data_IF_540844442535
#
_entry.id   IF_540844442535
#
_cell.length_a   1.000
_cell.length_b   1.000
_cell.length_c   1.000
_cell.angle_alpha   90.00
_cell.angle_beta   90.00
_cell.angle_gamma   90.00
#
_symmetry.space_group_name_H-M   'P 1'
#
loop_
_entity.id
_entity.type
_entity.pdbx_description
1 polymer ?
#
# COMPACT_ATOMS: atom_id res chain seq x y z
N UNK A 1 -24.57 6.00 3.84
CA UNK A 1 -23.59 7.21 3.93
C UNK A 1 -21.93 7.37 3.88
N UNK A 2 -21.13 6.95 2.97
CA UNK A 2 -19.78 7.21 2.84
C UNK A 2 -19.37 8.43 3.04
N UNK A 3 -18.93 9.37 4.18
CA UNK A 3 -18.74 10.82 4.19
C UNK A 3 -16.97 10.30 3.49
N UNK A 4 -16.96 11.30 2.33
CA UNK A 4 -15.62 11.69 1.94
C UNK A 4 -14.69 12.09 2.91
N UNK A 5 -14.18 11.20 3.93
CA UNK A 5 -13.37 11.69 5.08
C UNK A 5 -12.02 12.08 4.14
N UNK A 6 -11.78 13.30 3.99
CA UNK A 6 -10.63 13.82 3.57
C UNK A 6 -9.68 13.99 4.16
N UNK A 7 -8.93 12.74 4.49
CA UNK A 7 -7.53 12.60 5.47
C UNK A 7 -6.72 13.38 5.12
N UNK A 8 -6.14 14.62 5.93
CA UNK A 8 -5.15 15.23 5.40
C UNK A 8 -3.42 14.32 4.87
N UNK A 9 -2.80 15.06 3.92
CA UNK A 9 -1.60 13.96 3.69
C UNK A 9 -0.85 13.71 4.99
N UNK A 10 -0.23 12.13 4.99
CA UNK A 10 0.16 11.86 6.17
C UNK A 10 1.80 11.42 5.32
N UNK A 11 2.93 12.24 6.08
CA UNK A 11 4.17 11.80 5.58
C UNK A 11 4.61 10.06 6.57
N UNK A 12 4.72 8.96 5.72
CA UNK A 12 5.64 7.99 6.60
C UNK A 12 6.34 8.24 7.54
N UNK A 13 6.80 7.52 8.69
CA UNK A 13 7.88 8.29 9.47
C UNK A 13 9.17 7.26 8.76
N UNK A 14 10.02 7.97 9.01
CA UNK A 14 11.71 8.22 8.33
C UNK A 14 12.07 6.57 8.45
N UNK A 15 12.10 5.96 8.99
CA UNK A 15 12.05 4.04 8.76
C UNK A 15 11.16 2.91 8.23
N UNK A 16 9.94 3.93 7.01
CA UNK A 16 9.47 3.29 6.60
C UNK A 16 10.42 2.34 5.36
N UNK A 17 10.31 1.23 5.05
CA UNK A 17 10.23 0.65 3.61
C UNK A 17 9.47 -0.02 3.37
N UNK A 18 9.46 0.46 1.55
CA UNK A 18 8.76 -0.15 0.85
C UNK A 18 9.06 -1.37 -0.29
N UNK A 19 8.24 -2.63 -0.45
CA UNK A 19 8.47 -3.80 -0.79
C UNK A 19 7.06 -3.62 -2.25
N UNK A 20 7.90 -3.72 -3.33
CA UNK A 20 6.50 -3.60 -4.47
C UNK A 20 6.86 -4.78 -5.00
N UNK A 21 6.17 -5.97 -5.66
CA UNK A 21 6.50 -6.87 -6.20
C UNK A 21 4.59 -7.12 -7.51
N UNK A 22 4.83 -7.44 -8.63
CA UNK A 22 3.86 -7.55 -9.70
C UNK A 22 4.02 -9.22 -10.53
N UNK A 23 2.75 -9.94 -10.38
CA UNK A 23 2.91 -10.93 -11.21
C UNK A 23 2.31 -10.76 -12.55
N UNK A 24 2.56 -11.99 -13.43
CA UNK A 24 1.71 -11.59 -14.89
C UNK A 24 0.80 -12.65 -14.62
N UNK A 25 -0.36 -13.25 -15.11
CA UNK A 25 -1.58 -13.93 -15.29
C UNK A 25 -1.29 -14.72 -16.51
N UNK A 26 -0.60 -16.14 -15.58
CA UNK A 26 0.06 -17.21 -16.59
C UNK A 26 -1.04 -18.21 -16.80
N UNK A 27 -1.03 -18.69 -17.79
CA UNK A 27 -2.11 -20.01 -17.54
C UNK A 27 -0.97 -21.11 -18.87
N UNK A 28 -0.16 -22.73 -18.55
CA UNK A 28 0.48 -23.45 -18.80
C UNK A 28 0.02 -24.42 -19.47
N UNK A 29 -0.25 -24.29 -20.83
CA UNK A 29 -1.11 -25.25 -21.58
C UNK A 29 0.38 -26.64 -21.91
N UNK A 30 -0.37 -28.18 -21.13
CA UNK A 30 1.11 -29.42 -21.43
C UNK A 30 0.32 -29.66 -22.76
N UNK A 31 1.50 -29.94 -23.87
CA UNK A 31 1.36 -30.49 -25.06
C UNK A 31 1.70 -31.71 -24.67
N UNK A 32 0.86 -32.66 -25.65
CA UNK A 32 1.34 -34.26 -25.44
C UNK A 32 1.94 -34.72 -26.33
N UNK A 33 3.03 -34.21 -27.07
CA UNK A 33 3.89 -34.73 -28.18
C UNK A 33 5.39 -33.95 -27.44
N UNK A 34 5.41 -33.17 -26.70
CA UNK A 34 6.40 -32.24 -26.26
C UNK A 34 6.65 -32.63 -24.75
N UNK A 35 7.95 -31.84 -24.14
CA UNK A 35 8.87 -32.45 -23.25
C UNK A 35 8.06 -30.91 -22.67
N UNK A 36 7.41 -29.66 -23.23
CA UNK A 36 7.43 -28.66 -22.44
C UNK A 36 5.78 -28.40 -22.57
N UNK A 37 5.48 -27.07 -22.06
CA UNK A 37 4.52 -26.49 -22.04
C UNK A 37 4.43 -25.57 -22.46
N UNK A 38 3.14 -25.13 -22.80
CA UNK A 38 3.32 -23.64 -23.69
C UNK A 38 2.51 -22.66 -22.61
N UNK A 39 3.15 -20.90 -22.45
CA UNK A 39 3.20 -20.86 -21.38
C UNK A 39 2.26 -19.14 -22.66
N UNK A 40 0.76 -19.09 -21.80
CA UNK A 40 -0.50 -18.27 -22.32
C UNK A 40 -0.40 -16.58 -21.17
N UNK A 41 -0.44 -15.90 -21.26
CA UNK A 41 0.28 -14.57 -20.77
C UNK A 41 -1.41 -13.45 -21.13
N UNK A 42 -1.85 -14.11 -20.02
CA UNK A 42 -3.41 -12.66 -20.58
C UNK A 42 -3.42 -11.50 -19.98
N UNK A 43 -2.20 -11.33 -18.81
CA UNK A 43 -2.10 -9.75 -18.72
C UNK A 43 -1.22 -9.80 -17.39
N UNK A 44 -1.07 -8.44 -16.29
CA UNK A 44 -0.46 -8.35 -15.20
C UNK A 44 -1.66 -8.10 -14.17
N UNK A 45 -1.11 -9.09 -13.40
CA UNK A 45 -1.54 -9.10 -11.77
C UNK A 45 -1.31 -7.32 -11.39
N UNK A 46 -2.45 -6.96 -9.85
CA UNK A 46 -2.22 -5.51 -9.44
C UNK A 46 -0.50 -5.72 -8.62
N UNK A 47 -0.62 -4.66 -8.47
CA UNK A 47 0.86 -4.42 -7.76
C UNK A 47 0.26 -4.96 -6.30
N UNK A 48 1.20 -6.02 -5.82
CA UNK A 48 1.23 -6.36 -4.31
C UNK A 48 2.19 -5.23 -3.34
N UNK A 49 2.10 -4.68 -2.81
CA UNK A 49 2.60 -3.67 -2.18
C UNK A 49 3.29 -3.84 -0.26
N UNK A 50 4.06 -4.30 0.08
CA UNK A 50 4.44 -4.34 1.51
C UNK A 50 5.32 -2.91 2.27
N UNK A 51 4.30 -2.23 3.04
CA UNK A 51 5.02 -1.33 3.64
C UNK A 51 5.10 -1.49 5.41
N UNK A 52 6.78 -1.68 5.35
CA UNK A 52 7.03 -1.63 6.85
C UNK A 52 7.94 -0.33 7.16
N UNK A 53 7.89 -0.59 8.96
CA UNK A 53 8.49 0.81 9.53
C UNK A 53 8.33 0.34 11.18
N UNK A 54 8.65 1.19 11.80
CA UNK A 54 8.96 1.54 12.78
C UNK A 54 8.33 2.72 13.61
N UNK A 55 7.31 3.07 14.29
CA UNK A 55 6.86 4.05 15.26
C UNK A 55 7.99 4.31 15.67
N UNK A 56 8.31 5.66 15.83
CA UNK A 56 9.65 6.71 16.56
C UNK A 56 9.20 8.06 16.78
N UNK A 57 9.68 8.41 18.21
CA UNK A 57 9.17 9.51 18.71
C UNK A 57 10.60 10.84 17.58
N UNK A 58 9.44 11.55 16.48
CA UNK A 58 10.53 11.98 15.43
C UNK A 58 10.09 13.57 15.73
N UNK A 59 10.99 14.44 16.23
CA UNK A 59 10.82 15.88 16.68
C UNK A 59 10.95 16.49 15.41
N UNK A 60 9.56 17.45 15.06
CA UNK A 60 9.12 18.42 13.87
C UNK A 60 8.82 17.45 12.94
N UNK A 61 7.96 16.07 13.01
CA UNK A 61 7.37 15.61 12.05
C UNK A 61 6.26 16.03 11.54
N UNK A 62 5.85 16.36 10.37
CA UNK A 62 4.83 17.15 9.94
C UNK A 62 3.71 16.32 9.83
N UNK A 63 2.50 17.17 10.07
CA UNK A 63 1.15 16.85 10.65
C UNK A 63 1.08 16.33 12.06
N UNK A 64 1.66 17.11 13.07
CA UNK A 64 1.60 16.57 14.35
C UNK A 64 1.44 14.99 14.89
N UNK A 65 2.50 14.45 13.86
CA UNK A 65 2.60 13.30 14.18
C UNK A 65 4.10 12.96 14.42
N UNK A 66 4.74 13.84 15.74
CA UNK A 66 5.89 13.74 16.35
C UNK A 66 6.00 12.61 17.20
N UNK A 67 4.98 12.50 17.66
CA UNK A 67 4.72 11.27 18.69
C UNK A 67 4.44 9.58 17.99
N UNK A 68 5.31 8.71 18.84
CA UNK A 68 4.49 7.24 18.27
C UNK A 68 3.50 7.12 19.08
N UNK A 69 2.52 7.93 19.27
CA UNK A 69 0.85 7.39 19.41
C UNK A 69 0.37 8.69 18.32
N UNK A 70 1.00 9.63 18.22
CA UNK A 70 0.02 10.21 17.15
C UNK A 70 0.24 9.65 15.82
N UNK A 71 1.14 9.29 15.55
CA UNK A 71 1.83 8.11 14.35
C UNK A 71 1.16 6.93 14.34
N UNK A 72 0.97 6.34 15.21
CA UNK A 72 0.04 4.85 15.21
C UNK A 72 -1.91 5.43 14.61
N UNK A 73 -1.93 6.76 15.77
CA UNK A 73 -3.63 7.00 15.25
C UNK A 73 -3.70 7.34 13.57
N UNK A 74 -3.00 8.10 13.18
CA UNK A 74 -2.86 8.72 12.37
C UNK A 74 -2.79 7.23 10.88
N UNK A 75 -1.95 6.59 11.73
CA UNK A 75 -1.89 4.97 10.56
C UNK A 75 -3.34 4.45 10.22
N UNK A 76 -4.01 3.94 11.92
CA UNK A 76 -5.30 3.65 11.70
C UNK A 76 -6.60 4.48 11.41
N UNK A 77 -6.28 6.14 11.36
CA UNK A 77 -6.91 6.25 10.61
C UNK A 77 -7.19 6.20 8.65
N UNK A 78 -5.58 6.06 8.39
CA UNK A 78 -5.78 5.38 7.02
C UNK A 78 -6.46 4.18 6.58
N UNK A 79 -5.90 3.07 7.34
CA UNK A 79 -6.48 1.83 8.25
C UNK A 79 -8.61 1.85 7.65
N UNK A 80 -9.07 2.82 8.70
CA UNK A 80 -10.30 3.21 8.37
C UNK A 80 -11.17 2.99 7.26
N UNK A 81 -10.43 3.62 6.13
CA UNK A 81 -10.74 3.90 4.90
C UNK A 81 -11.01 3.15 4.07
N UNK A 82 -12.30 2.48 4.02
CA UNK A 82 -12.48 1.07 3.25
C UNK A 82 -12.84 1.37 1.85
N UNK A 83 -12.34 2.85 1.06
CA UNK A 83 -11.59 2.52 -0.33
C UNK A 83 -9.99 2.53 -0.36
N UNK A 84 -9.79 3.35 -1.65
CA UNK A 84 -8.29 3.42 -2.15
C UNK A 84 -7.33 5.11 -1.74
N UNK A 85 -6.43 4.95 -1.60
CA UNK A 85 -5.68 5.72 -0.81
C UNK A 85 -4.74 6.48 -1.88
N UNK A 86 -4.71 7.70 -2.65
CA UNK A 86 -3.54 8.52 -3.24
C UNK A 86 -2.44 8.64 -2.28
N UNK A 87 -1.47 7.86 -3.15
CA UNK A 87 -0.33 8.01 -3.11
C UNK A 87 0.60 9.53 -3.77
N UNK A 88 0.76 10.49 -2.95
CA UNK A 88 1.75 11.60 -3.61
C UNK A 88 2.87 11.57 -3.74
N UNK A 89 4.06 10.64 -3.15
CA UNK A 89 5.33 10.81 -3.05
C UNK A 89 6.00 9.40 -2.87
N UNK A 90 6.86 9.49 -3.82
CA UNK A 90 7.63 7.70 -3.70
C UNK A 90 8.18 7.63 -4.46
N UNK A 91 9.45 8.19 -5.05
CA UNK A 91 10.43 7.29 -6.38
C UNK A 91 10.00 5.66 -6.79
N UNK A 92 9.71 4.73 -6.09
CA UNK A 92 9.26 3.93 -6.14
C UNK A 92 8.10 3.85 -6.85
N UNK A 93 7.32 4.25 -5.90
CA UNK A 93 5.35 4.10 -6.52
C UNK A 93 5.80 4.66 -8.46
N UNK A 94 6.09 5.32 -8.10
CA UNK A 94 6.41 6.90 -9.75
C UNK A 94 6.57 5.77 -10.62
N UNK A 95 8.26 5.14 -10.24
CA UNK A 95 8.17 3.99 -11.33
C UNK A 95 7.25 2.82 -11.47
N UNK A 96 7.13 2.50 -10.66
CA UNK A 96 5.89 1.55 -10.81
C UNK A 96 4.15 1.76 -11.83
N UNK A 97 4.29 3.34 -11.35
CA UNK A 97 2.72 4.30 -11.89
C UNK A 97 2.09 3.64 -11.30
N UNK A 98 1.90 3.64 -9.98
CA UNK A 98 0.96 3.65 -8.29
C UNK A 98 0.75 4.70 -7.97
N UNK A 99 -0.49 5.35 -8.64
CA UNK A 99 -0.91 6.67 -7.88
C UNK A 99 -2.31 6.43 -6.57
N UNK A 100 -2.64 4.83 -6.45
CA UNK A 100 -3.52 4.59 -5.50
C UNK A 100 -3.09 3.12 -4.42
N UNK A 101 -3.39 3.32 -3.38
CA UNK A 101 -3.45 2.24 -3.03
C UNK A 101 -4.61 1.62 -1.84
N UNK A 102 -5.13 0.33 -1.84
CA UNK A 102 -5.69 -0.33 -1.12
C UNK A 102 -5.23 -0.88 -0.14
N UNK A 103 -5.57 -0.89 1.25
CA UNK A 103 -4.81 -1.30 2.46
C UNK A 103 -5.71 -2.67 2.97
N UNK A 104 -5.07 -3.94 2.44
CA UNK A 104 -6.17 -5.03 2.61
C UNK A 104 -5.83 -5.52 4.55
N UNK A 105 -4.60 -5.23 4.73
CA UNK A 105 -4.67 -5.47 5.91
C UNK A 105 -3.06 -4.30 6.96
N UNK A 106 -3.42 -3.81 8.21
CA UNK A 106 -2.45 -3.54 9.04
C UNK A 106 -2.14 -4.35 10.25
N UNK A 107 -0.53 -4.57 10.66
CA UNK A 107 -0.39 -5.12 11.59
C UNK A 107 0.76 -4.31 12.47
N UNK A 108 0.25 -4.57 13.77
CA UNK A 108 1.05 -3.39 14.83
C UNK A 108 1.51 -4.34 15.49
N UNK A 109 3.15 -4.59 15.77
CA UNK A 109 3.61 -5.43 16.24
C UNK A 109 4.58 -4.69 17.58
N UNK A 110 4.22 -5.03 19.20
CA UNK A 110 5.48 -4.78 20.11
C UNK A 110 6.30 -5.42 19.34
N UNK A 111 7.52 -4.14 19.50
CA UNK A 111 9.58 -4.38 19.51
C UNK A 111 9.78 -5.00 21.08
N UNK A 112 9.45 -6.66 21.00
CA UNK A 112 10.14 -7.13 22.65
C UNK A 112 11.48 -6.54 22.70
N UNK A 113 11.76 -6.01 24.03
CA UNK A 113 12.99 -5.52 24.50
C UNK A 113 13.64 -4.48 24.50
N UNK A 114 12.79 -3.45 24.04
CA UNK A 114 13.10 -2.16 23.84
C UNK A 114 11.79 -1.34 23.99
N UNK A 115 11.51 -0.36 25.66
CA UNK A 115 10.42 0.72 25.78
C UNK A 115 9.71 0.91 24.99
N UNK A 116 9.16 2.39 24.44
CA UNK A 116 7.88 2.74 23.84
C UNK A 116 8.22 2.19 22.44
N UNK A 117 9.52 1.34 21.39
CA UNK A 117 9.14 1.60 20.22
C UNK A 117 8.14 0.42 19.48
N UNK A 118 7.23 0.58 18.60
CA UNK A 118 6.49 -0.95 17.94
C UNK A 118 6.90 -0.35 16.39
N UNK A 119 6.33 -1.36 16.14
CA UNK A 119 6.34 -1.75 14.52
C UNK A 119 5.22 -1.68 13.90
N UNK A 120 5.11 -1.70 12.35
CA UNK A 120 3.97 -1.82 11.73
C UNK A 120 4.30 -2.71 10.46
N UNK A 121 3.51 -3.42 9.57
CA UNK A 121 3.08 -3.88 8.54
C UNK A 121 1.94 -3.71 8.10
N UNK A 122 2.13 -3.08 6.56
CA UNK A 122 0.93 -3.10 5.73
C UNK A 122 0.77 -3.90 4.75
N UNK A 123 -0.19 -4.59 4.54
CA UNK A 123 -0.30 -5.26 2.88
C UNK A 123 -1.18 -4.73 2.32
N UNK A 124 -0.82 -3.79 1.36
CA UNK A 124 -1.30 -3.24 0.31
C UNK A 124 -1.50 -3.64 -1.10
N UNK A 125 -2.75 -3.73 -1.69
CA UNK A 125 -2.62 -3.62 -3.41
C UNK A 125 -2.71 -2.40 -3.98
N UNK A 126 -2.00 -1.89 -5.63
CA UNK A 126 -2.28 -0.96 -6.27
C UNK A 126 -3.60 -0.73 -6.83
N UNK A 127 -4.71 0.45 -6.90
CA UNK A 127 -5.37 0.59 -7.25
C UNK A 127 -5.58 1.48 -8.27
N UNK A 128 -7.06 1.22 -9.38
CA UNK A 128 -6.89 2.47 -10.06
C UNK A 128 -8.35 3.27 -9.91
N UNK A 129 -8.34 4.83 -10.14
CA UNK A 129 -9.53 5.26 -10.30
C UNK A 129 -10.88 4.67 -11.33
N UNK A 130 -11.95 4.27 -10.78
CA UNK A 130 -13.19 3.81 -11.55
C UNK A 130 -14.11 5.41 -11.98
N UNK A 131 -12.98 5.97 -13.12
CA UNK A 131 -14.08 6.87 -13.73
C UNK A 131 -14.85 6.65 -14.50
N UNK A 132 -15.60 7.03 -14.16
CA UNK A 132 -17.21 7.67 -14.72
C UNK A 132 -17.47 8.20 -15.63
N UNK A 133 -16.93 8.42 -16.51
CA UNK A 133 -17.63 9.40 -17.92
C UNK A 133 -19.25 9.70 -18.06
N UNK A 134 -19.86 10.62 -17.74
CA UNK A 134 -21.18 10.63 -18.24
C UNK A 134 -21.03 11.85 -19.46
N UNK A 135 -21.49 10.92 -20.40
CA UNK A 135 -21.07 11.99 -21.81
C UNK A 135 -22.66 12.78 -21.86
N UNK A 136 -22.73 13.80 -22.03
CA UNK A 136 -23.76 14.55 -22.59
C UNK A 136 -23.68 14.69 -23.86
N UNK A 137 -24.60 13.93 -24.18
CA UNK A 137 -25.12 14.01 -25.88
C UNK A 137 -25.99 15.25 -26.14
#
# INVERSE_FOLDING_TARGET
MLEDYRLKAFRMPLSTIVEVSRGKEVVYTSVSAGKTSIKEVSGFKDWDIKIKGLFLDEKGHPQDADSIVAQKRRLLEFESVCGSIEVYDGWLFDLCGIYRIFIEQLEISPVKGAGKISGFSMTCKSDEPYEIEIKNQ
#
